data_IF_262103319739
#
_entry.id   IF_262103319739
#
_cell.length_a   1.000
_cell.length_b   1.000
_cell.length_c   1.000
_cell.angle_alpha   90.00
_cell.angle_beta   90.00
_cell.angle_gamma   90.00
#
_symmetry.space_group_name_H-M   'P 1'
#
loop_
_entity.id
_entity.type
_entity.pdbx_description
1 polymer ?
#
# COMPACT_ATOMS: atom_id res chain seq x y z
N UNK A 1 22.05 -19.70 -6.67
CA UNK A 1 22.83 -20.50 -5.21
C UNK A 1 22.98 -19.85 -4.26
N UNK A 2 24.52 -19.39 -4.47
CA UNK A 2 24.93 -18.41 -3.06
C UNK A 2 23.98 -17.32 -2.58
N UNK A 3 23.64 -16.76 -2.94
CA UNK A 3 22.66 -16.14 -2.46
C UNK A 3 21.36 -16.44 -1.71
N UNK A 4 20.76 -17.38 -2.52
CA UNK A 4 19.59 -17.95 -2.13
C UNK A 4 19.58 -18.63 -0.54
N UNK A 5 20.97 -19.15 -0.13
CA UNK A 5 21.73 -19.87 0.89
C UNK A 5 21.80 -18.49 1.86
N UNK A 6 22.11 -17.36 1.36
CA UNK A 6 22.40 -16.37 2.57
C UNK A 6 21.26 -15.84 2.84
N UNK A 7 20.19 -15.67 1.80
CA UNK A 7 18.88 -14.91 2.13
C UNK A 7 18.04 -15.79 2.78
N UNK A 8 17.97 -16.94 2.92
CA UNK A 8 17.67 -18.15 4.54
C UNK A 8 18.24 -18.04 5.30
N UNK A 9 19.16 -17.61 5.24
CA UNK A 9 20.23 -17.40 6.97
C UNK A 9 19.56 -16.32 7.42
N UNK A 10 18.87 -16.75 8.98
CA UNK A 10 18.22 -15.50 9.67
C UNK A 10 19.56 -14.63 10.62
N UNK A 11 20.72 -15.17 10.58
CA UNK A 11 22.03 -14.42 11.06
C UNK A 11 22.21 -12.96 9.85
N UNK A 12 22.06 -13.33 8.59
CA UNK A 12 22.12 -12.62 7.64
C UNK A 12 20.76 -11.64 7.04
N UNK A 13 19.70 -11.91 8.14
CA UNK A 13 18.27 -11.41 7.62
C UNK A 13 18.63 -9.87 8.02
N UNK A 14 18.09 -8.63 7.21
CA UNK A 14 18.21 -7.18 7.62
C UNK A 14 16.17 -6.92 7.54
N UNK A 15 16.05 -6.55 8.72
CA UNK A 15 14.63 -5.84 8.89
C UNK A 15 14.24 -5.13 7.65
N UNK A 16 13.38 -5.20 7.23
CA UNK A 16 12.46 -4.09 5.99
C UNK A 16 12.76 -2.73 6.52
N UNK A 17 12.87 -2.34 7.88
CA UNK A 17 12.81 -1.03 8.49
C UNK A 17 14.26 -0.62 8.89
N UNK A 18 15.37 -1.54 9.06
CA UNK A 18 16.56 -1.02 9.12
C UNK A 18 17.49 -0.35 8.37
N UNK A 19 17.18 -0.09 7.15
CA UNK A 19 17.83 0.93 5.89
C UNK A 19 17.41 2.18 6.67
N UNK A 20 15.78 2.29 6.65
CA UNK A 20 14.93 3.58 6.66
C UNK A 20 15.63 3.83 8.49
N UNK A 21 16.03 3.69 9.42
CA UNK A 21 16.42 3.62 10.92
C UNK A 21 17.74 4.22 10.49
N UNK A 22 18.83 3.89 9.79
CA UNK A 22 20.04 4.07 9.74
C UNK A 22 20.21 5.33 9.08
N UNK A 23 19.30 5.33 8.24
CA UNK A 23 19.72 6.66 6.66
C UNK A 23 19.10 8.10 7.47
N UNK A 24 17.73 7.90 8.66
CA UNK A 24 17.01 8.80 8.99
C UNK A 24 17.82 9.73 10.46
N UNK A 25 18.76 8.95 10.88
CA UNK A 25 19.78 8.96 11.88
C UNK A 25 21.07 9.55 11.62
N UNK A 26 21.90 9.11 10.52
CA UNK A 26 22.93 9.42 9.44
C UNK A 26 22.77 10.25 8.29
N UNK A 27 22.79 11.57 8.30
CA UNK A 27 22.25 12.36 7.08
C UNK A 27 23.48 11.70 5.87
N UNK A 28 25.01 12.16 6.45
CA UNK A 28 25.94 11.85 6.07
C UNK A 28 26.04 10.34 4.72
N UNK A 29 25.46 9.31 5.88
CA UNK A 29 25.33 8.04 4.95
C UNK A 29 24.37 8.16 3.63
N UNK A 30 23.10 8.89 4.14
CA UNK A 30 22.40 9.28 3.23
C UNK A 30 22.71 9.85 1.57
N UNK A 31 23.45 10.85 1.99
CA UNK A 31 24.22 11.56 0.72
C UNK A 31 25.20 10.74 -0.01
N UNK A 32 26.42 9.88 0.60
CA UNK A 32 26.96 9.00 0.21
C UNK A 32 26.31 8.02 -0.27
N UNK A 33 25.34 7.38 -0.31
CA UNK A 33 24.46 6.42 -0.61
C UNK A 33 23.73 7.06 -2.10
N UNK A 34 23.15 8.11 -2.39
CA UNK A 34 22.84 8.74 -3.36
C UNK A 34 23.98 9.17 -4.48
N UNK A 35 24.99 9.57 -3.44
CA UNK A 35 26.07 9.98 -4.56
C UNK A 35 26.33 8.75 -5.22
N UNK A 36 26.58 7.33 -5.07
CA UNK A 36 27.04 6.26 -5.61
C UNK A 36 26.00 5.67 -6.07
N UNK A 37 24.99 5.89 -6.56
CA UNK A 37 23.63 5.83 -6.94
C UNK A 37 24.05 5.61 -8.31
N UNK A 38 23.63 4.74 -9.60
CA UNK A 38 23.81 4.64 -10.60
C UNK A 38 23.06 5.94 -11.25
N UNK A 39 23.59 6.74 -12.12
CA UNK A 39 23.02 8.03 -12.48
C UNK A 39 20.83 8.10 -13.08
N UNK A 40 21.02 6.57 -13.67
CA UNK A 40 19.75 6.02 -13.74
C UNK A 40 18.40 6.05 -12.59
N UNK A 41 19.20 5.99 -11.53
CA UNK A 41 18.41 6.44 -10.38
C UNK A 41 18.42 7.43 -10.02
N UNK A 42 19.44 9.11 -10.67
CA UNK A 42 19.47 10.26 -9.92
C UNK A 42 19.05 11.31 -11.38
N UNK A 43 18.42 10.60 -12.52
CA UNK A 43 17.19 10.99 -13.26
C UNK A 43 16.13 11.47 -12.67
N UNK A 44 16.01 12.86 -12.08
CA UNK A 44 15.38 13.37 -11.78
C UNK A 44 14.26 13.67 -13.06
N UNK A 45 13.57 12.31 -13.55
CA UNK A 45 12.00 12.24 -14.32
C UNK A 45 11.06 12.55 -13.39
N UNK A 46 10.64 13.02 -12.78
CA UNK A 46 9.73 13.76 -11.99
C UNK A 46 9.09 14.83 -12.73
N UNK A 47 9.54 15.23 -13.06
CA UNK A 47 9.02 16.53 -14.30
C UNK A 47 8.55 15.53 -15.74
N UNK A 48 8.81 14.45 -15.94
CA UNK A 48 8.29 13.93 -16.37
C UNK A 48 7.44 12.78 -16.25
N UNK A 49 7.36 12.32 -15.27
CA UNK A 49 6.32 12.13 -14.47
C UNK A 49 4.97 12.44 -14.30
N UNK A 50 5.20 13.85 -13.52
CA UNK A 50 4.37 14.79 -13.46
C UNK A 50 3.49 14.75 -14.75
N UNK A 51 3.84 15.33 -15.46
CA UNK A 51 3.17 15.70 -16.70
C UNK A 51 2.55 14.15 -17.44
N UNK A 52 3.00 13.23 -17.40
CA UNK A 52 1.91 11.87 -17.65
C UNK A 52 0.68 11.78 -16.29
N UNK A 53 0.77 12.33 -15.54
CA UNK A 53 -0.45 12.17 -13.89
C UNK A 53 -1.12 13.09 -14.75
N UNK A 54 -0.89 14.38 -14.72
CA UNK A 54 -1.15 15.73 -15.35
C UNK A 54 -2.58 15.29 -16.59
N UNK A 55 -1.94 14.57 -17.31
CA UNK A 55 -2.68 14.33 -18.61
C UNK A 55 -3.56 13.15 -18.71
N UNK A 56 -3.63 12.08 -17.75
CA UNK A 56 -4.31 11.21 -17.21
C UNK A 56 -5.32 12.19 -16.51
N UNK A 57 -5.07 12.80 -15.22
CA UNK A 57 -6.46 13.07 -14.71
C UNK A 57 -6.74 14.09 -15.37
N UNK A 58 -6.40 14.98 -16.52
CA UNK A 58 -7.39 15.71 -17.48
C UNK A 58 -8.18 14.88 -18.77
N UNK A 59 -8.32 13.42 -18.11
CA UNK A 59 -9.45 12.35 -18.79
C UNK A 59 -9.95 12.25 -18.20
N UNK A 60 -11.38 12.77 -17.93
CA UNK A 60 -12.59 12.20 -17.02
C UNK A 60 -13.07 11.00 -17.32
N UNK A 61 -13.06 11.34 -18.86
CA UNK A 61 -13.83 10.21 -19.24
C UNK A 61 -13.00 8.75 -19.11
N UNK A 62 -11.51 8.47 -19.48
CA UNK A 62 -11.42 7.58 -18.86
C UNK A 62 -11.09 7.16 -18.12
N UNK A 63 -11.10 7.88 -16.83
CA UNK A 63 -10.91 7.83 -15.32
C UNK A 63 -12.30 6.77 -14.63
N UNK A 64 -13.39 7.35 -15.76
CA UNK A 64 -14.85 6.93 -15.28
C UNK A 64 -14.77 5.45 -15.55
N UNK A 65 -14.54 5.26 -17.33
CA UNK A 65 -14.38 3.67 -17.29
C UNK A 65 -13.67 2.43 -16.77
N UNK A 66 -12.02 3.53 -16.01
CA UNK A 66 -11.48 2.91 -15.18
C UNK A 66 -12.14 2.58 -13.54
N UNK A 67 -12.92 3.47 -13.44
CA UNK A 67 -13.58 2.78 -12.06
C UNK A 67 -15.05 2.46 -12.72
N UNK A 68 -15.54 2.60 -13.25
CA UNK A 68 -16.84 1.33 -13.64
C UNK A 68 -16.20 0.20 -13.23
N UNK A 69 -14.78 -0.56 -14.33
CA UNK A 69 -14.43 -1.86 -14.35
C UNK A 69 -13.96 -1.78 -13.04
N UNK A 70 -13.29 -1.04 -11.98
CA UNK A 70 -12.66 -1.47 -10.90
C UNK A 70 -13.71 -1.77 -10.17
N UNK A 71 -15.09 -1.27 -9.87
CA UNK A 71 -16.28 -2.04 -8.95
C UNK A 71 -16.88 -2.84 -9.56
N UNK A 72 -17.14 -3.21 -10.78
CA UNK A 72 -17.47 -4.42 -11.63
C UNK A 72 -16.21 -5.72 -11.24
N UNK A 73 -14.82 -5.83 -11.07
CA UNK A 73 -14.28 -6.57 -10.78
C UNK A 73 -13.63 -6.95 -9.85
N UNK A 74 -13.87 -5.41 -8.42
CA UNK A 74 -13.97 -5.96 -6.87
C UNK A 74 -15.75 -6.42 -6.49
N UNK A 75 -16.40 -6.25 -7.09
CA UNK A 75 -17.90 -7.31 -6.85
C UNK A 75 -17.23 -8.60 -7.00
N UNK A 76 -17.15 -9.31 -8.84
CA UNK A 76 -16.53 -10.36 -8.79
C UNK A 76 -15.39 -11.30 -7.64
N UNK A 77 -14.38 -10.90 -7.28
CA UNK A 77 -13.76 -10.96 -6.60
C UNK A 77 -14.01 -10.91 -5.24
N UNK A 78 -14.95 -10.31 -4.78
CA UNK A 78 -16.01 -9.95 -3.15
C UNK A 78 -16.89 -11.32 -3.52
N UNK A 79 -17.57 -11.72 -4.36
CA UNK A 79 -18.44 -12.70 -4.32
C UNK A 79 -17.89 -14.04 -4.41
N UNK A 80 -15.95 -14.18 -5.08
CA UNK A 80 -15.18 -15.53 -5.47
C UNK A 80 -14.92 -15.40 -3.96
N UNK A 81 -14.31 -14.59 -3.39
CA UNK A 81 -14.13 -14.86 -1.46
C UNK A 81 -14.94 -14.76 -0.45
N UNK A 82 -16.31 -14.14 -0.64
CA UNK A 82 -17.53 -14.27 0.51
C UNK A 82 -17.23 -12.75 1.09
N UNK A 83 -16.56 -11.69 0.57
CA UNK A 83 -16.73 -10.75 0.82
C UNK A 83 -17.42 -9.57 0.71
N UNK A 84 -18.71 -10.13 -0.12
CA UNK A 84 -19.81 -8.95 -0.35
C UNK A 84 -20.43 -7.74 0.39
N UNK A 85 -19.87 -8.29 1.89
CA UNK A 85 -20.34 -7.32 3.07
C UNK A 85 -19.29 -6.07 3.08
N UNK A 86 -17.92 -6.64 2.56
CA UNK A 86 -16.78 -5.53 2.75
C UNK A 86 -16.84 -4.11 1.46
N UNK A 87 -18.66 -4.64 0.58
CA UNK A 87 -18.44 -3.74 -0.64
C UNK A 87 -19.81 -3.01 -0.14
N UNK A 88 -20.51 -3.25 0.95
CA UNK A 88 -21.26 -2.22 1.86
C UNK A 88 -20.99 -0.74 1.94
N UNK A 89 -21.49 0.41 1.59
CA UNK A 89 -20.67 1.71 1.91
C UNK A 89 -20.50 1.33 3.66
N UNK A 90 -19.70 2.58 3.83
CA UNK A 90 -18.66 2.30 5.41
C UNK A 90 -20.45 2.79 6.23
N UNK A 91 -21.68 3.10 5.70
CA UNK A 91 -22.11 4.05 6.81
C UNK A 91 -22.82 2.74 7.79
N UNK A 92 -22.82 1.53 7.53
CA UNK A 92 -23.24 0.29 8.36
C UNK A 92 -22.31 -0.23 9.17
N UNK A 93 -21.27 0.43 9.71
CA UNK A 93 -21.03 -0.71 11.18
C UNK A 93 -21.90 -0.47 11.96
N UNK A 94 -23.08 -0.90 12.06
CA UNK A 94 -23.83 -0.70 13.04
C UNK A 94 -23.17 -1.43 14.49
N UNK A 95 -22.94 -0.27 15.43
CA UNK A 95 -22.86 -0.61 16.82
C UNK A 95 -24.21 -1.23 17.20
N UNK A 96 -24.30 -2.46 17.29
CA UNK A 96 -25.31 -3.18 17.42
C UNK A 96 -25.42 -4.14 18.53
N UNK A 97 -25.68 -2.75 19.61
CA UNK A 97 -26.63 -3.89 20.68
C UNK A 97 -25.95 -4.64 21.73
N UNK A 98 -25.26 -4.01 22.60
CA UNK A 98 -25.20 -5.01 23.70
C UNK A 98 -26.69 -4.69 24.66
N UNK A 99 -27.67 -5.12 24.46
CA UNK A 99 -28.75 -5.07 24.99
C UNK A 99 -28.48 -5.79 26.62
N UNK A 100 -28.97 -4.54 27.81
CA UNK A 100 -28.99 -4.96 28.95
C UNK A 100 -30.51 -6.25 29.08
N UNK A 101 -29.89 -7.17 29.48
CA UNK A 101 -30.59 -8.12 29.76
C UNK A 101 -29.66 -9.14 31.24
N UNK A 102 -29.40 -8.72 32.42
CA UNK A 102 -29.42 -9.72 33.22
C UNK A 102 -29.95 -8.99 35.05
N UNK A 103 -31.43 -8.25 34.74
CA UNK A 103 -32.00 -7.98 35.95
C UNK A 103 -32.11 -9.29 36.87
N UNK A 104 -31.69 -8.89 38.19
CA UNK A 104 -32.15 -9.51 39.20
C UNK A 104 -32.79 -11.12 39.84
N UNK A 105 -32.29 -11.89 40.41
CA UNK A 105 -32.44 -12.17 41.60
C UNK A 105 -32.01 -13.32 42.66
N UNK A 106 -31.78 -12.99 43.79
CA UNK A 106 -31.17 -13.68 44.69
C UNK A 106 -29.98 -13.72 45.38
#
# INVERSE_FOLDING_TARGET
DGLETAHEAESLRVAPGAPATELADDSALAERVRAAAPPERLADDEEEDTDAVAAFLADDDRIEAIRERARDEARDRAAEWGLDGALASPAEHGSGDETASTDGRN
#
